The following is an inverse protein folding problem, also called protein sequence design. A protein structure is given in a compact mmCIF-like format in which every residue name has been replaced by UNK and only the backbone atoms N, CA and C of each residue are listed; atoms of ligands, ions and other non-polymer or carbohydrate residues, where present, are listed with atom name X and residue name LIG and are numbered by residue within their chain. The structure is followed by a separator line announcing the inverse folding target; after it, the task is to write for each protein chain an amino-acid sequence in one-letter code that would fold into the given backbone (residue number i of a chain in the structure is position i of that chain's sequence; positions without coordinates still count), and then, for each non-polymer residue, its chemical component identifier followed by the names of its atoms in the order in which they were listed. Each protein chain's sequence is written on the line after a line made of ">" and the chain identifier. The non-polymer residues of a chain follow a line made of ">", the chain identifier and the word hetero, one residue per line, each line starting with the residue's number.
data_IF_188556801687
#
_entry.id   IF_188556801687
#
_cell.length_a   1.000
_cell.length_b   1.000
_cell.length_c   1.000
_cell.angle_alpha   90.00
_cell.angle_beta   90.00
_cell.angle_gamma   90.00
#
_symmetry.space_group_name_H-M   'P 1'
#
loop_
_entity.id
_entity.type
_entity.pdbx_description
1 polymer ?
#
# COMPACT_ATOMS: atom_id res chain seq x y z
N UNK A 1 -9.97 3.81 -12.87
CA UNK A 1 -10.71 5.01 -12.61
C UNK A 1 -12.25 5.17 -12.92
N UNK A 2 -13.16 5.62 -13.28
CA UNK A 2 -14.37 5.86 -13.74
C UNK A 2 -14.92 7.12 -13.12
N UNK A 3 -14.94 8.22 -13.62
CA UNK A 3 -15.59 9.68 -13.19
C UNK A 3 -16.85 9.65 -13.32
N UNK A 4 -17.35 10.66 -12.85
CA UNK A 4 -18.88 11.23 -13.02
C UNK A 4 -19.54 11.36 -14.52
N UNK A 5 -18.80 11.65 -15.67
CA UNK A 5 -18.86 12.04 -16.94
C UNK A 5 -18.19 10.49 -17.93
N UNK A 6 -18.12 9.05 -17.23
CA UNK A 6 -17.94 8.02 -17.96
C UNK A 6 -16.47 7.83 -18.61
N UNK A 7 -15.58 9.09 -18.11
CA UNK A 7 -14.39 8.96 -18.32
C UNK A 7 -13.25 8.14 -17.42
N UNK A 8 -12.70 6.87 -18.15
CA UNK A 8 -11.73 6.48 -17.53
C UNK A 8 -10.16 6.72 -16.89
N UNK A 9 -9.46 6.88 -16.07
CA UNK A 9 -8.26 7.59 -15.93
C UNK A 9 -7.65 6.03 -15.32
N UNK A 10 -5.91 5.71 -15.53
CA UNK A 10 -5.27 4.84 -15.13
C UNK A 10 -4.95 4.81 -13.73
N UNK A 11 -4.82 4.37 -12.43
CA UNK A 11 -4.20 4.49 -11.28
C UNK A 11 -2.96 3.83 -11.27
N UNK A 12 -1.68 4.14 -11.09
CA UNK A 12 -0.65 3.07 -10.99
C UNK A 12 -0.18 2.89 -10.19
N UNK A 13 0.28 2.17 -8.74
CA UNK A 13 0.82 1.29 -7.76
C UNK A 13 2.02 1.05 -7.79
N UNK A 14 2.98 1.47 -7.91
CA UNK A 14 4.76 1.41 -7.61
C UNK A 14 4.90 0.48 -5.97
N UNK A 15 5.70 -0.48 -6.09
CA UNK A 15 6.24 -0.85 -4.89
C UNK A 15 8.06 -1.34 -5.21
N UNK A 16 8.81 -0.39 -4.70
CA UNK A 16 10.00 0.01 -4.42
C UNK A 16 10.79 -1.95 -3.73
N UNK A 17 12.00 -2.22 -3.99
CA UNK A 17 12.49 -2.98 -3.45
C UNK A 17 12.45 -3.25 -1.60
N UNK A 18 12.20 -3.65 -0.50
CA UNK A 18 12.32 -3.59 0.24
C UNK A 18 13.78 -3.32 0.53
N UNK A 19 14.47 -2.62 1.53
CA UNK A 19 15.77 -2.17 1.83
C UNK A 19 15.59 -1.98 3.51
N UNK A 20 17.31 -2.10 4.23
CA UNK A 20 17.85 -1.63 5.92
C UNK A 20 17.05 -0.27 5.42
N UNK A 21 16.35 0.16 6.76
CA UNK A 21 16.51 1.48 7.16
C UNK A 21 17.24 1.85 7.56
N UNK A 22 18.53 2.67 7.06
CA UNK A 22 20.01 3.46 7.82
C UNK A 22 19.69 4.30 9.02
N UNK A 23 18.62 4.39 9.06
CA UNK A 23 18.04 5.94 9.90
C UNK A 23 17.71 4.70 11.32
N UNK A 24 17.36 3.51 11.09
CA UNK A 24 16.77 2.49 12.85
C UNK A 24 18.23 2.04 13.21
N UNK A 25 17.95 1.70 14.81
CA UNK A 25 18.85 1.91 15.63
C UNK A 25 18.65 -0.22 15.84
N UNK A 26 17.40 -0.39 15.59
CA UNK A 26 17.08 -1.72 15.56
C UNK A 26 16.89 -2.49 14.49
N UNK A 27 17.61 -2.27 13.29
CA UNK A 27 17.74 -2.54 12.12
C UNK A 27 16.66 -3.24 11.21
N UNK A 28 15.37 -1.78 11.14
CA UNK A 28 14.48 -2.27 10.57
C UNK A 28 14.37 -2.01 9.10
N UNK A 29 13.65 -2.56 8.27
CA UNK A 29 13.75 -2.12 7.10
C UNK A 29 12.60 -1.32 6.61
N UNK A 30 12.51 -0.52 5.36
CA UNK A 30 11.73 0.20 4.73
C UNK A 30 11.51 -0.31 3.36
N UNK A 31 10.44 -0.25 2.73
CA UNK A 31 9.36 -0.63 1.95
C UNK A 31 8.95 0.97 0.75
N UNK A 32 9.87 1.36 0.03
CA UNK A 32 9.04 2.63 -0.42
C UNK A 32 7.82 2.23 -1.32
N UNK A 33 6.53 3.14 -1.54
CA UNK A 33 5.34 2.90 -2.66
C UNK A 33 4.78 4.35 -2.98
N UNK A 34 4.37 4.01 -4.35
CA UNK A 34 3.83 5.69 -4.70
C UNK A 34 2.48 5.18 -5.11
N UNK A 35 1.64 5.65 -5.69
CA UNK A 35 0.20 6.01 -6.16
C UNK A 35 0.30 6.93 -7.22
N UNK A 36 0.08 6.55 -8.26
CA UNK A 36 -0.30 7.89 -9.55
C UNK A 36 -1.80 8.51 -9.65
N UNK A 37 -2.03 9.51 -10.25
CA UNK A 37 -3.56 9.58 -10.78
C UNK A 37 -4.26 9.26 -9.86
N UNK A 38 -4.34 10.14 -8.50
CA UNK A 38 -5.15 10.37 -7.59
C UNK A 38 -4.39 11.30 -6.48
N UNK A 39 -3.79 12.23 -7.36
CA UNK A 39 -3.47 13.63 -6.37
C UNK A 39 -2.21 13.72 -5.92
N UNK A 40 -1.84 13.09 -4.97
CA UNK A 40 -0.37 13.36 -4.32
C UNK A 40 0.97 12.00 -4.75
N UNK A 41 1.06 12.37 -5.90
CA UNK A 41 2.10 10.91 -6.24
C UNK A 41 3.11 11.28 -5.68
N UNK A 42 3.90 11.48 -4.58
CA UNK A 42 4.67 11.34 -3.90
C UNK A 42 4.87 10.08 -3.54
N UNK A 43 6.74 9.55 -3.28
CA UNK A 43 6.67 8.39 -2.83
C UNK A 43 6.60 8.44 -1.56
N UNK A 44 6.22 7.50 -1.24
CA UNK A 44 5.91 7.20 0.57
C UNK A 44 7.13 6.12 0.90
N UNK A 45 6.86 5.59 2.16
CA UNK A 45 7.53 4.71 2.80
C UNK A 45 6.51 3.82 4.12
N UNK A 46 6.77 2.44 3.79
CA UNK A 46 6.51 2.16 5.10
C UNK A 46 7.31 0.91 5.64
N UNK A 47 7.18 0.58 7.02
CA UNK A 47 8.62 0.28 7.79
C UNK A 47 8.04 -0.83 8.49
N UNK A 48 8.85 -1.59 8.56
CA UNK A 48 8.56 -3.40 9.56
C UNK A 48 9.88 -3.57 10.02
N UNK A 49 10.17 -4.82 10.52
CA UNK A 49 11.36 -5.54 11.60
C UNK A 49 11.96 -6.14 10.41
N UNK A 50 11.39 -6.71 9.28
CA UNK A 50 11.99 -7.04 8.08
C UNK A 50 11.57 -7.19 6.71
N UNK A 51 12.09 -7.01 6.24
CA UNK A 51 12.17 -6.77 4.27
C UNK A 51 10.42 -7.40 3.90
N UNK A 52 10.30 -8.11 4.32
CA UNK A 52 8.66 -9.07 4.15
C UNK A 52 7.79 -8.27 4.85
N UNK A 53 7.78 -7.74 6.66
CA UNK A 53 6.99 -6.90 7.00
C UNK A 53 6.57 -5.64 6.91
N UNK A 54 7.69 -5.06 6.43
CA UNK A 54 8.06 -3.65 5.45
C UNK A 54 6.97 -4.07 4.16
N UNK A 55 7.26 -4.59 3.20
CA UNK A 55 6.65 -4.76 2.08
C UNK A 55 5.32 -5.28 2.14
N UNK A 56 4.43 -6.04 3.42
CA UNK A 56 3.11 -6.20 3.49
C UNK A 56 2.30 -5.23 4.30
N UNK A 57 3.33 -4.18 5.11
CA UNK A 57 2.94 -3.29 5.81
C UNK A 57 2.56 -2.17 4.60
N UNK A 58 3.72 -2.15 3.78
CA UNK A 58 3.74 -1.17 2.18
C UNK A 58 2.12 -1.52 1.53
N UNK A 59 2.17 -2.55 1.31
CA UNK A 59 1.26 -3.06 0.95
C UNK A 59 -0.73 -3.06 1.49
N UNK A 60 -0.47 -2.63 2.74
CA UNK A 60 -1.77 -2.43 3.52
C UNK A 60 -2.12 -0.98 3.43
N UNK A 61 -0.84 -0.19 3.39
CA UNK A 61 -0.82 1.58 3.45
C UNK A 61 -1.19 2.04 1.77
N UNK A 62 -0.93 1.22 1.30
CA UNK A 62 -1.48 1.49 -0.19
C UNK A 62 -3.30 0.53 -0.06
N UNK A 63 -3.37 0.15 0.41
CA UNK A 63 -4.99 -0.51 0.37
C UNK A 63 -5.28 0.97 1.02
N UNK A 64 -5.22 1.30 2.29
CA UNK A 64 -5.62 2.87 2.86
C UNK A 64 -5.84 3.84 2.36
N UNK A 65 -4.45 4.00 1.76
CA UNK A 65 -4.28 5.32 0.81
C UNK A 65 -5.07 5.58 -0.39
N UNK A 66 -5.71 4.73 -0.91
CA UNK A 66 -6.46 4.01 -2.49
C UNK A 66 -7.65 4.41 -1.91
N UNK A 67 -8.64 3.83 -0.32
CA UNK A 67 -9.85 4.00 -0.24
C UNK A 67 -10.03 5.35 -0.04
N UNK A 68 -9.31 6.08 1.05
CA UNK A 68 -9.59 7.62 1.23
C UNK A 68 -9.24 8.35 -0.12
N UNK A 69 -8.26 7.73 -0.89
CA UNK A 69 -8.18 8.95 -1.95
C UNK A 69 -9.58 8.66 -2.91
N UNK A 70 -9.62 7.39 -3.16
CA UNK A 70 -10.72 7.20 -3.91
C UNK A 70 -12.04 7.79 -3.20
N UNK A 71 -12.65 8.45 -1.90
CA UNK A 71 -14.22 8.39 -1.40
C UNK A 71 -13.29 10.31 -1.37
N UNK A 72 -12.45 10.96 -1.19
CA UNK A 72 -12.57 12.31 -1.35
C UNK A 72 -12.62 12.66 -2.67
N UNK A 73 -11.76 12.03 -3.41
CA UNK A 73 -12.41 11.94 -5.04
C UNK A 73 -13.90 11.67 -6.00
N UNK A 74 -14.19 11.15 -4.72
CA UNK A 74 -15.79 10.35 -4.93
C UNK A 74 -15.42 9.79 -6.74
N UNK A 75 -14.67 8.93 -6.92
CA UNK A 75 -14.30 8.27 -7.91
C UNK A 75 -14.41 6.62 -7.62
N UNK A 76 -14.61 5.67 -8.38
CA UNK A 76 -14.83 4.12 -8.38
C UNK A 76 -13.53 4.09 -8.90
N UNK A 77 -12.51 3.00 -8.02
CA UNK A 77 -11.45 2.43 -8.59
C UNK A 77 -12.61 0.79 -9.00
N UNK A 78 -11.60 0.13 -9.86
CA UNK A 78 -11.79 -1.23 -10.33
C UNK A 78 -10.59 -1.71 -11.07
N UNK A 79 -9.86 -3.18 -10.70
CA UNK A 79 -8.68 -3.91 -11.16
C UNK A 79 -9.41 -4.73 -12.02
N UNK A 80 -9.25 -5.51 -13.26
CA UNK A 80 -9.52 -6.36 -13.48
C UNK A 80 -10.84 -6.07 -13.95
N UNK A 81 -11.56 -5.47 -14.01
CA UNK A 81 -13.04 -4.98 -13.93
C UNK A 81 -13.67 -5.94 -12.70
N UNK A 82 -12.97 -5.95 -11.38
CA UNK A 82 -12.94 -6.25 -10.03
C UNK A 82 -13.51 -5.38 -9.19
N UNK A 83 -14.41 -5.07 -8.45
CA UNK A 83 -13.87 -3.88 -7.32
C UNK A 83 -13.30 -4.20 -6.28
N UNK A 84 -12.76 -5.77 -6.19
CA UNK A 84 -11.56 -5.99 -5.48
C UNK A 84 -10.10 -5.75 -6.14
N UNK A 85 -9.75 -4.92 -4.86
CA UNK A 85 -7.94 -4.68 -5.82
C UNK A 85 -6.99 -5.30 -5.84
N UNK A 86 -7.51 -7.03 -5.32
CA UNK A 86 -6.10 -8.10 -4.28
C UNK A 86 -5.31 -7.68 -3.91
N UNK A 87 -5.33 -6.53 -2.98
CA UNK A 87 -4.60 -6.02 -1.96
C UNK A 87 -5.18 -6.26 -0.63
N UNK A 88 -5.31 -7.42 -0.33
CA UNK A 88 -6.15 -8.26 1.02
C UNK A 88 -4.68 -8.78 1.56
N UNK A 89 -4.14 -8.19 2.33
CA UNK A 89 -3.13 -8.30 3.53
C UNK A 89 -3.58 -7.78 4.78
N UNK A 90 -4.39 -8.53 5.43
CA UNK A 90 -4.21 -8.14 7.16
C UNK A 90 -3.39 -8.80 7.54
N UNK A 91 -2.17 -7.71 7.91
CA UNK A 91 -0.97 -8.54 9.39
C UNK A 91 -1.96 -8.65 10.64
N UNK A 92 -2.28 -10.01 10.60
CA UNK A 92 -2.98 -10.48 12.27
C UNK A 92 -1.89 -10.60 13.31
N UNK A 93 -2.23 -10.17 13.97
CA UNK A 93 -1.50 -10.03 15.59
C UNK A 93 -1.26 -12.01 15.85
N UNK A 94 -0.68 -12.65 15.20
CA UNK A 94 -0.82 -13.73 16.11
C UNK A 94 0.39 -13.79 16.71
N UNK A 95 -0.62 -14.77 17.92
CA UNK A 95 -0.09 -14.65 19.27
C UNK A 95 0.44 -15.66 19.64
N UNK A 96 1.97 -16.38 18.97
CA UNK A 96 2.92 -17.18 19.25
C UNK A 96 2.74 -17.35 20.76
N UNK A 97 2.47 -18.91 21.30
CA UNK A 97 3.19 -19.58 22.27
C UNK A 97 4.79 -19.59 22.87
N UNK A 98 4.74 -18.92 23.83
CA UNK A 98 6.57 -18.83 24.30
C UNK A 98 6.86 -19.97 23.63
N UNK A 99 8.51 -19.68 22.69
CA UNK A 99 9.20 -20.30 22.74
C UNK A 99 9.34 -21.64 23.67
N UNK A 100 10.10 -22.83 23.31
CA UNK A 100 10.15 -23.99 24.23
C UNK A 100 11.88 -23.63 25.12
#
# INVERSE_FOLDING_TARGET
>A
MTGPAGDSAEVLVRFGRPHPDPLSTSGDWGCPFQIDGLGDDSVQEAFGVDSLQALLLAIWSVRLELAERAERTSVRLDWLEQRALGLRVVPDVVDLPPAP
#
